data_IF_248888715043
#
_entry.id   IF_248888715043
#
_cell.length_a   1.000
_cell.length_b   1.000
_cell.length_c   1.000
_cell.angle_alpha   90.00
_cell.angle_beta   90.00
_cell.angle_gamma   90.00
#
_symmetry.space_group_name_H-M   'P 1'
#
loop_
_entity.id
_entity.type
_entity.pdbx_description
1 polymer ?
#
# COMPACT_ATOMS: atom_id res chain seq x y z
N UNK A 1 5.34 19.13 20.65
CA UNK A 1 6.43 18.80 19.56
C UNK A 1 6.15 17.71 19.48
N UNK A 2 6.50 16.26 18.62
CA UNK A 2 6.30 15.16 18.12
C UNK A 2 7.83 14.45 18.56
N UNK A 3 7.48 13.59 19.76
CA UNK A 3 8.77 12.58 19.90
C UNK A 3 8.70 11.35 19.87
N UNK A 4 8.76 10.34 19.33
CA UNK A 4 8.84 8.58 19.40
C UNK A 4 9.94 8.36 20.61
N UNK A 5 8.87 7.68 21.28
CA UNK A 5 9.72 6.96 22.44
C UNK A 5 10.28 5.77 22.01
N UNK A 6 11.58 5.72 22.44
CA UNK A 6 12.64 4.56 22.48
C UNK A 6 11.74 3.34 22.48
N UNK A 7 11.12 3.07 23.00
CA UNK A 7 9.99 1.62 23.82
C UNK A 7 9.66 1.29 22.68
N UNK A 8 9.03 2.14 21.82
CA UNK A 8 8.37 1.88 20.37
C UNK A 8 8.87 1.47 19.43
N UNK A 9 10.49 1.92 19.21
CA UNK A 9 11.39 1.57 18.74
C UNK A 9 11.69 -0.01 19.02
N UNK A 10 11.94 -0.51 20.21
CA UNK A 10 12.38 -1.42 21.22
C UNK A 10 11.03 -2.62 20.89
N UNK A 11 9.98 -2.46 20.85
CA UNK A 11 8.47 -3.27 20.86
C UNK A 11 8.05 -3.41 19.74
N UNK A 12 8.73 -2.21 18.32
CA UNK A 12 8.48 -3.16 16.87
C UNK A 12 9.75 -3.91 16.84
N UNK A 13 10.92 -3.66 16.53
CA UNK A 13 12.01 -4.59 16.83
C UNK A 13 12.16 -6.22 17.48
N UNK A 14 11.33 -6.00 18.74
CA UNK A 14 11.10 -7.77 19.62
C UNK A 14 9.67 -8.11 18.49
N UNK A 15 8.30 -7.41 18.47
CA UNK A 15 7.50 -7.48 17.05
C UNK A 15 7.78 -8.41 15.69
N UNK A 16 9.34 -7.69 15.31
CA UNK A 16 9.72 -8.26 13.79
C UNK A 16 10.81 -9.68 14.74
N UNK A 17 11.58 -9.54 15.28
CA UNK A 17 11.92 -10.94 15.73
C UNK A 17 13.07 -10.68 15.60
N UNK A 18 12.93 -9.22 15.17
CA UNK A 18 14.75 -8.80 15.19
C UNK A 18 16.16 -8.08 15.87
N UNK A 19 15.60 -8.45 17.00
CA UNK A 19 16.22 -8.14 18.37
C UNK A 19 16.39 -8.85 19.57
N UNK A 20 17.34 -9.39 20.10
CA UNK A 20 17.51 -10.12 21.44
C UNK A 20 18.20 -8.73 22.28
N UNK A 21 17.53 -9.02 23.76
CA UNK A 21 18.26 -7.80 24.88
C UNK A 21 18.65 -8.80 25.37
N UNK A 22 20.25 -8.42 25.71
CA UNK A 22 20.91 -9.01 27.04
C UNK A 22 21.32 -7.72 27.44
N UNK A 23 22.11 -8.42 29.13
CA UNK A 23 22.56 -7.48 30.07
C UNK A 23 23.48 -8.03 29.92
N UNK A 24 24.88 -6.95 29.79
CA UNK A 24 26.25 -6.71 30.18
C UNK A 24 26.31 -5.50 31.03
N UNK A 25 27.31 -5.70 31.93
CA UNK A 25 27.68 -4.58 32.98
C UNK A 25 26.80 -4.28 33.80
N UNK A 26 25.64 -4.47 33.66
CA UNK A 26 24.47 -3.68 34.61
C UNK A 26 23.41 -3.28 33.43
N UNK A 27 23.78 -2.95 32.43
CA UNK A 27 23.00 -2.02 31.26
C UNK A 27 22.72 -3.59 30.28
N UNK A 28 21.27 -3.22 29.84
CA UNK A 28 20.87 -3.76 29.24
C UNK A 28 21.32 -3.06 27.39
N UNK A 29 22.05 -4.28 26.58
CA UNK A 29 22.68 -4.07 25.05
C UNK A 29 21.76 -4.58 24.46
N UNK A 30 20.97 -3.76 23.79
CA UNK A 30 20.57 -4.15 21.93
C UNK A 30 21.18 -5.04 21.06
N UNK A 31 20.89 -5.90 21.05
CA UNK A 31 21.62 -7.00 20.13
C UNK A 31 20.48 -7.44 18.85
N UNK A 32 21.17 -7.28 17.66
CA UNK A 32 20.45 -7.76 16.24
C UNK A 32 20.22 -9.49 16.20
N UNK A 33 19.20 -10.11 16.35
CA UNK A 33 19.35 -11.58 16.33
C UNK A 33 18.40 -12.02 14.97
N UNK A 34 19.06 -13.48 14.24
CA UNK A 34 18.53 -13.68 13.32
C UNK A 34 16.98 -14.06 13.15
N UNK A 35 16.53 -13.80 11.70
CA UNK A 35 14.78 -14.48 11.97
C UNK A 35 14.97 -15.77 11.24
N UNK A 36 14.93 -16.68 12.16
CA UNK A 36 14.97 -18.18 11.83
C UNK A 36 13.82 -18.63 10.53
N UNK A 37 12.83 -17.86 10.50
CA UNK A 37 11.58 -18.11 10.53
C UNK A 37 11.56 -17.80 8.64
N UNK A 38 12.44 -16.73 8.34
CA UNK A 38 12.67 -15.68 7.10
C UNK A 38 14.18 -17.29 6.20
N UNK A 39 14.65 -18.19 6.72
CA UNK A 39 15.49 -18.75 6.12
C UNK A 39 15.22 -19.93 5.02
N UNK A 40 13.99 -20.34 5.12
CA UNK A 40 13.34 -20.60 3.89
C UNK A 40 13.02 -19.79 2.58
N UNK A 41 12.81 -18.42 2.95
CA UNK A 41 12.57 -17.49 1.34
C UNK A 41 13.68 -16.99 1.05
N UNK A 42 13.57 -16.78 -0.44
CA UNK A 42 14.57 -16.34 -0.85
C UNK A 42 15.29 -15.00 -0.09
N UNK A 43 16.71 -14.92 -1.16
CA UNK A 43 17.56 -13.52 -0.41
C UNK A 43 16.92 -12.57 -0.68
N UNK A 44 16.48 -12.19 -2.16
CA UNK A 44 15.55 -10.72 -2.47
C UNK A 44 14.31 -10.81 -1.92
N UNK A 45 13.38 -11.76 -0.96
CA UNK A 45 12.42 -11.59 0.14
C UNK A 45 12.80 -11.33 1.07
N UNK A 46 13.76 -11.71 1.28
CA UNK A 46 14.32 -11.95 2.90
C UNK A 46 14.29 -10.27 2.90
N UNK A 47 15.55 -9.40 1.92
CA UNK A 47 15.67 -8.21 2.05
C UNK A 47 14.52 -7.13 1.59
N UNK A 48 13.56 -7.70 0.94
CA UNK A 48 12.11 -6.95 0.88
C UNK A 48 11.37 -6.42 1.75
N UNK A 49 11.23 -7.78 2.51
CA UNK A 49 10.90 -8.11 3.77
C UNK A 49 11.32 -6.54 4.82
N UNK A 50 12.71 -6.51 5.12
CA UNK A 50 13.44 -5.70 5.98
C UNK A 50 13.29 -4.52 5.30
N UNK A 51 12.80 -4.25 4.01
CA UNK A 51 12.86 -2.72 3.50
C UNK A 51 11.37 -2.34 3.56
N UNK A 52 10.44 -3.46 3.67
CA UNK A 52 9.22 -2.92 4.10
C UNK A 52 8.75 -2.20 5.39
N UNK A 53 9.48 -3.27 5.83
CA UNK A 53 9.37 -3.22 7.58
C UNK A 53 9.76 -1.54 8.30
N UNK A 54 11.60 -1.47 7.83
CA UNK A 54 12.22 -0.22 7.81
C UNK A 54 11.09 0.95 7.15
N UNK A 55 10.68 0.66 6.22
CA UNK A 55 10.08 2.11 5.24
C UNK A 55 8.60 2.53 6.20
N UNK A 56 7.86 1.30 6.77
CA UNK A 56 6.86 1.61 7.50
C UNK A 56 6.59 2.22 8.32
N UNK A 57 7.73 1.70 9.39
CA UNK A 57 8.45 2.47 10.41
C UNK A 57 8.74 3.43 10.22
N UNK A 58 9.95 4.24 9.25
CA UNK A 58 9.88 5.29 8.87
C UNK A 58 9.00 6.18 8.62
N UNK A 59 8.22 6.21 7.49
CA UNK A 59 6.70 6.63 7.20
C UNK A 59 5.91 7.36 7.94
N UNK A 60 5.83 6.26 9.09
CA UNK A 60 4.70 6.80 10.05
C UNK A 60 5.25 7.24 10.81
N UNK A 61 6.71 7.72 11.04
CA UNK A 61 7.34 8.50 12.45
C UNK A 61 7.85 9.35 11.63
N UNK A 62 8.21 9.75 10.41
CA UNK A 62 8.97 10.84 9.66
C UNK A 62 8.96 12.27 10.28
N UNK A 63 7.28 12.40 10.37
CA UNK A 63 7.63 13.64 10.96
C UNK A 63 7.69 14.12 12.31
N UNK A 64 8.35 13.08 13.00
CA UNK A 64 9.18 13.23 14.58
C UNK A 64 10.34 13.94 14.67
N UNK A 65 10.74 14.70 15.78
CA UNK A 65 11.35 15.37 15.65
C UNK A 65 13.29 14.56 15.92
N UNK A 66 12.44 13.49 16.95
CA UNK A 66 13.78 12.83 17.04
C UNK A 66 13.94 11.43 16.32
N UNK A 67 13.20 11.66 14.89
CA UNK A 67 13.42 10.21 14.23
C UNK A 67 14.62 10.18 13.55
N UNK A 68 15.47 10.84 13.04
CA UNK A 68 17.28 10.55 13.07
C UNK A 68 17.87 9.64 14.13
N UNK A 69 17.64 10.03 15.42
CA UNK A 69 18.36 9.09 16.42
C UNK A 69 17.74 7.38 16.71
N UNK A 70 16.43 7.56 16.65
CA UNK A 70 16.04 6.50 16.67
C UNK A 70 15.85 5.44 15.64
N UNK A 71 15.86 6.61 14.34
CA UNK A 71 15.15 5.65 12.98
C UNK A 71 17.05 4.69 12.83
N UNK A 72 18.14 5.53 12.97
CA UNK A 72 19.44 5.30 13.04
C UNK A 72 19.06 3.84 13.40
N UNK A 73 19.18 3.72 14.84
CA UNK A 73 19.24 3.05 16.01
C UNK A 73 18.44 1.62 15.37
N UNK A 74 16.87 2.19 15.18
CA UNK A 74 16.31 0.86 14.66
C UNK A 74 16.89 0.24 13.30
N UNK A 75 17.90 0.98 12.43
CA UNK A 75 17.97 0.79 10.97
C UNK A 75 19.11 -0.65 11.06
N UNK A 76 19.96 0.03 11.92
CA UNK A 76 21.29 -0.75 12.56
C UNK A 76 20.88 -2.24 12.94
N UNK A 77 19.53 -2.13 13.66
CA UNK A 77 19.25 -3.30 14.34
C UNK A 77 18.79 -3.95 13.19
N UNK A 78 17.84 -3.72 12.32
CA UNK A 78 17.66 -4.07 11.37
C UNK A 78 18.13 -4.88 10.11
N UNK A 79 19.08 -4.07 9.81
CA UNK A 79 20.36 -4.07 8.94
C UNK A 79 21.63 -5.50 9.41
N UNK A 80 21.74 -5.26 10.66
CA UNK A 80 22.62 -6.42 11.03
C UNK A 80 21.85 -7.56 11.72
N UNK A 81 20.51 -7.47 11.94
CA UNK A 81 19.52 -8.77 11.99
C UNK A 81 19.65 -9.35 10.68
N UNK A 82 19.41 -8.49 9.25
CA UNK A 82 19.04 -9.13 8.36
C UNK A 82 20.42 -9.90 7.51
N UNK A 83 22.08 -8.93 7.85
CA UNK A 83 22.97 -9.69 7.52
C UNK A 83 23.23 -11.54 8.04
N UNK A 84 22.70 -11.82 9.43
CA UNK A 84 23.15 -12.61 10.29
C UNK A 84 21.81 -13.53 9.55
N UNK A 85 20.64 -13.23 9.28
CA UNK A 85 19.90 -14.13 9.07
C UNK A 85 20.30 -14.98 7.27
N UNK A 86 20.41 -13.89 6.56
CA UNK A 86 21.64 -13.85 5.04
C UNK A 86 22.24 -15.21 5.30
N UNK A 87 23.25 -15.00 5.96
CA UNK A 87 24.40 -15.86 7.03
C UNK A 87 23.83 -17.05 7.20
N UNK A 88 22.94 -17.28 7.71
CA UNK A 88 22.32 -18.35 8.18
C UNK A 88 21.69 -18.96 7.44
N UNK A 89 21.36 -18.60 6.69
CA UNK A 89 20.04 -19.36 5.06
C UNK A 89 21.48 -19.81 4.32
N UNK A 90 22.80 -19.09 4.27
CA UNK A 90 23.88 -19.62 3.42
C UNK A 90 24.96 -20.05 3.55
N UNK A 91 24.37 -20.41 5.07
CA UNK A 91 25.76 -20.91 5.93
C UNK A 91 27.24 -20.33 5.55
N UNK A 92 27.26 -19.19 6.05
CA UNK A 92 28.38 -18.19 5.64
C UNK A 92 28.59 -17.60 6.71
N UNK A 93 29.72 -16.80 7.46
CA UNK A 93 29.72 -16.00 8.45
C UNK A 93 29.01 -14.40 8.19
N UNK A 94 28.61 -13.75 9.25
CA UNK A 94 27.97 -12.38 8.69
C UNK A 94 28.74 -11.52 7.78
N UNK A 95 29.96 -11.48 7.79
CA UNK A 95 30.89 -10.81 7.57
C UNK A 95 31.22 -11.36 5.96
N UNK A 96 31.35 -12.83 4.98
CA UNK A 96 31.17 -13.42 3.91
C UNK A 96 29.77 -12.70 3.56
N UNK A 97 28.64 -13.18 3.85
CA UNK A 97 27.27 -13.11 3.81
C UNK A 97 27.60 -11.34 2.96
N UNK A 98 27.50 -10.12 4.30
CA UNK A 98 27.96 -8.95 3.64
C UNK A 98 28.82 -8.71 2.58
N UNK A 99 29.47 -9.10 2.07
CA UNK A 99 30.88 -8.78 1.37
C UNK A 99 30.30 -9.43 -0.06
N UNK A 100 29.81 -10.46 0.10
CA UNK A 100 29.21 -11.05 -1.37
C UNK A 100 28.00 -10.72 -2.17
N UNK A 101 27.03 -9.57 -0.96
CA UNK A 101 26.24 -9.06 -1.44
C UNK A 101 26.78 -7.48 -2.02
N UNK A 102 27.58 -7.00 -1.26
CA UNK A 102 28.21 -5.42 -1.37
C UNK A 102 28.53 -4.93 -2.49
N UNK A 103 27.80 -3.87 -3.57
CA UNK A 103 28.68 -3.19 -4.31
C UNK A 103 28.01 -1.90 -3.93
N UNK A 104 29.09 -0.95 -4.56
CA UNK A 104 29.14 0.57 -4.49
C UNK A 104 28.95 0.70 -3.03
N UNK A 105 29.04 0.45 -1.73
CA UNK A 105 28.78 0.96 -0.60
C UNK A 105 27.50 0.32 -0.40
N UNK A 106 26.55 -0.40 -0.95
CA UNK A 106 25.06 -0.78 -1.25
C UNK A 106 25.03 -2.42 -0.61
N UNK A 107 24.08 -2.95 0.19
CA UNK A 107 23.68 -4.24 -0.14
C UNK A 107 22.92 -4.58 -1.46
N UNK A 108 23.08 -5.56 -2.28
CA UNK A 108 22.70 -5.04 -3.44
C UNK A 108 22.64 -6.91 -3.41
N UNK A 109 20.82 -7.61 -3.79
CA UNK A 109 20.71 -9.22 -4.23
C UNK A 109 19.99 -8.95 -5.58
N UNK A 110 21.43 -9.83 -6.64
CA UNK A 110 20.36 -9.85 -7.97
C UNK A 110 19.67 -11.24 -7.81
N UNK A 111 18.38 -11.00 -8.42
CA UNK A 111 17.31 -11.99 -8.87
C UNK A 111 16.81 -12.04 -10.12
N UNK A 112 16.18 -13.14 -10.66
CA UNK A 112 15.50 -13.43 -11.98
C UNK A 112 13.92 -12.95 -11.73
N UNK A 113 13.64 -12.15 -12.47
CA UNK A 113 12.08 -12.23 -12.24
C UNK A 113 11.08 -13.69 -13.42
N UNK A 114 9.84 -13.21 -13.08
CA UNK A 114 8.99 -14.21 -13.69
C UNK A 114 9.37 -14.49 -15.42
N UNK A 115 10.03 -13.75 -15.77
CA UNK A 115 9.96 -13.20 -17.63
C UNK A 115 11.74 -13.53 -17.33
N UNK A 116 12.26 -14.13 -16.51
CA UNK A 116 13.68 -14.48 -16.70
C UNK A 116 14.76 -13.11 -16.91
N UNK A 117 14.34 -12.30 -16.55
CA UNK A 117 15.16 -10.70 -16.81
C UNK A 117 15.88 -10.60 -15.50
N UNK A 118 16.89 -9.85 -15.33
CA UNK A 118 17.93 -9.91 -14.12
C UNK A 118 17.05 -8.89 -13.12
N UNK A 119 17.12 -8.50 -12.38
CA UNK A 119 16.21 -7.29 -11.47
C UNK A 119 17.79 -7.61 -10.11
N UNK A 120 17.34 -6.28 -9.64
CA UNK A 120 18.38 -5.80 -8.60
C UNK A 120 17.12 -5.82 -7.35
N UNK A 121 18.23 -6.47 -6.19
CA UNK A 121 17.47 -5.91 -4.96
C UNK A 121 17.67 -4.74 -3.94
N UNK A 122 17.87 -4.15 -4.02
CA UNK A 122 18.78 -2.91 -3.03
C UNK A 122 17.94 -2.85 -1.08
N UNK A 123 19.08 -3.15 -0.38
CA UNK A 123 18.82 -2.32 1.09
C UNK A 123 18.07 -1.19 1.30
N UNK A 124 17.68 -1.09 2.15
CA UNK A 124 17.09 0.42 2.30
C UNK A 124 18.34 1.52 2.72
N UNK A 125 18.12 2.38 1.57
CA UNK A 125 19.43 2.96 1.28
C UNK A 125 19.03 4.40 2.04
N UNK A 126 17.76 4.81 2.41
CA UNK A 126 17.23 6.15 1.83
C UNK A 126 17.40 7.34 3.63
N UNK A 127 18.06 6.67 4.50
CA UNK A 127 18.47 7.34 5.60
C UNK A 127 17.03 7.48 6.29
N UNK A 128 16.88 8.63 7.71
CA UNK A 128 16.03 8.56 8.09
C UNK A 128 16.00 10.17 8.66
N UNK A 129 15.93 10.65 7.68
CA UNK A 129 15.54 12.39 8.27
C UNK A 129 14.56 12.77 7.97
N UNK A 130 14.35 13.67 9.48
CA UNK A 130 12.78 13.91 9.64
C UNK A 130 12.28 14.88 8.04
N UNK A 131 10.76 14.43 8.26
CA UNK A 131 10.19 15.38 7.09
C UNK A 131 9.64 16.50 7.71
N UNK A 132 9.05 17.44 6.91
CA UNK A 132 8.23 18.53 7.14
C UNK A 132 7.12 17.85 7.37
N UNK A 133 6.29 18.16 8.50
CA UNK A 133 4.69 17.98 8.18
C UNK A 133 3.88 19.02 6.97
N UNK A 134 3.54 18.19 6.15
CA UNK A 134 2.96 18.99 5.11
C UNK A 134 1.17 19.57 5.97
N UNK A 135 1.84 20.96 5.66
CA UNK A 135 0.77 22.02 5.97
C UNK A 135 -0.15 22.29 4.55
N UNK A 136 -0.79 20.89 4.05
CA UNK A 136 -1.93 21.10 3.29
C UNK A 136 -3.36 21.73 4.18
N UNK A 137 -3.84 22.72 4.33
CA UNK A 137 -4.99 23.22 4.43
C UNK A 137 -6.02 21.60 4.29
N UNK A 138 -6.18 21.20 2.76
CA UNK A 138 -6.56 19.53 2.75
C UNK A 138 -6.69 18.53 2.75
N UNK A 139 -5.16 18.54 3.91
CA UNK A 139 -5.32 16.95 4.80
C UNK A 139 -6.70 17.21 6.51
N UNK A 140 -6.48 18.48 6.49
CA UNK A 140 -8.00 18.54 7.54
C UNK A 140 -8.88 18.72 7.28
N UNK A 141 -9.45 18.75 5.88
CA UNK A 141 -10.56 18.38 5.70
C UNK A 141 -10.59 17.22 5.46
N UNK A 142 -11.63 16.21 6.63
CA UNK A 142 -12.43 15.09 6.49
C UNK A 142 -12.84 14.93 4.68
N UNK A 143 -12.53 14.03 4.24
CA UNK A 143 -13.15 13.36 3.11
C UNK A 143 -14.53 13.97 3.31
N UNK A 144 -15.83 14.13 3.21
CA UNK A 144 -16.92 13.69 3.14
C UNK A 144 -17.55 12.75 2.62
N UNK A 145 -17.07 11.93 3.30
CA UNK A 145 -17.60 10.57 2.45
C UNK A 145 -19.07 10.14 3.14
N UNK A 146 -20.11 11.17 2.76
CA UNK A 146 -21.08 10.41 3.42
C UNK A 146 -21.31 9.47 1.53
N UNK A 147 -20.99 8.30 1.91
CA UNK A 147 -21.83 7.56 0.65
C UNK A 147 -23.04 8.06 0.99
N UNK A 148 -23.61 8.45 0.10
CA UNK A 148 -25.04 8.36 -0.05
C UNK A 148 -25.29 7.38 -0.55
N UNK A 149 -25.61 6.07 0.12
CA UNK A 149 -26.24 4.89 -1.00
C UNK A 149 -26.61 4.87 -2.24
N UNK A 150 -25.87 4.58 -3.18
CA UNK A 150 -26.26 4.62 -4.42
C UNK A 150 -27.80 3.91 -4.04
N UNK A 151 -29.05 4.18 -4.45
CA UNK A 151 -29.66 3.21 -4.07
C UNK A 151 -30.30 1.65 -5.48
N UNK A 152 -30.23 0.48 -4.50
CA UNK A 152 -29.96 -0.22 -5.11
C UNK A 152 -31.07 -0.40 -6.60
N UNK A 153 -30.72 -1.44 -7.35
CA UNK A 153 -31.55 -1.83 -8.49
C UNK A 153 -33.42 -1.92 -8.26
N UNK A 154 -33.32 -2.82 -7.26
CA UNK A 154 -34.65 -3.06 -6.76
C UNK A 154 -35.32 -1.55 -6.26
N UNK A 155 -34.74 -1.08 -5.93
CA UNK A 155 -34.95 0.24 -5.17
C UNK A 155 -35.61 1.55 -6.13
N UNK A 156 -34.55 1.71 -7.01
CA UNK A 156 -34.98 2.44 -8.33
C UNK A 156 -35.96 1.88 -9.56
N UNK A 157 -36.32 0.49 -9.34
CA UNK A 157 -37.36 0.08 -10.29
C UNK A 157 -38.70 0.30 -9.59
N UNK A 158 -38.61 0.14 -8.29
CA UNK A 158 -39.98 0.04 -7.32
C UNK A 158 -40.25 1.60 -7.22
N UNK A 159 -38.99 2.43 -7.35
CA UNK A 159 -39.50 3.97 -7.67
C UNK A 159 -40.51 4.28 -8.62
N UNK A 160 -40.25 3.40 -9.60
CA UNK A 160 -41.33 3.38 -10.88
C UNK A 160 -41.28 4.85 -11.59
N UNK A 161 -39.97 5.36 -11.59
CA UNK A 161 -39.67 6.72 -11.91
C UNK A 161 -38.83 6.65 -13.47
N UNK A 162 -38.88 7.19 -14.39
CA UNK A 162 -37.74 6.77 -15.44
C UNK A 162 -36.59 7.98 -15.37
N UNK A 163 -35.35 7.46 -15.28
CA UNK A 163 -34.78 8.29 -14.73
C UNK A 163 -34.24 9.59 -15.80
N UNK A 164 -34.54 8.70 -17.27
CA UNK A 164 -34.04 9.62 -18.08
C UNK A 164 -35.43 11.04 -18.88
N UNK A 165 -36.61 10.31 -18.78
CA UNK A 165 -37.85 11.56 -18.94
C UNK A 165 -38.57 11.54 -17.25
N UNK A 166 -38.59 11.02 -16.60
CA UNK A 166 -38.90 11.43 -15.57
C UNK A 166 -40.81 11.04 -15.45
N UNK A 167 -41.21 10.32 -16.64
CA UNK A 167 -42.23 9.79 -16.57
C UNK A 167 -42.89 8.48 -15.47
N UNK A 168 -43.78 8.62 -14.97
CA UNK A 168 -44.18 7.15 -13.86
C UNK A 168 -44.83 6.12 -14.66
N UNK A 169 -44.88 4.69 -14.03
CA UNK A 169 -45.28 3.83 -14.90
C UNK A 169 -43.87 2.32 -15.23
N UNK A 170 -44.72 1.80 -16.02
CA UNK A 170 -43.71 0.35 -15.94
C UNK A 170 -42.42 0.56 -16.55
N UNK A 171 -41.23 0.69 -15.40
CA UNK A 171 -40.01 0.41 -15.31
C UNK A 171 -39.32 -0.86 -15.77
N UNK A 172 -38.45 -0.58 -17.75
CA UNK A 172 -37.67 -1.77 -17.36
C UNK A 172 -35.95 -0.89 -17.27
N UNK A 173 -35.06 -2.00 -17.11
CA UNK A 173 -33.76 -1.81 -16.43
C UNK A 173 -33.12 -2.05 -18.09
N UNK A 174 -32.54 -0.73 -18.77
CA UNK A 174 -31.42 -1.21 -19.58
C UNK A 174 -30.08 -1.40 -18.94
N UNK A 175 -29.54 -2.54 -19.56
CA UNK A 175 -27.85 -2.51 -19.18
C UNK A 175 -27.01 -2.77 -20.22
N UNK A 176 -25.71 -1.50 -20.34
CA UNK A 176 -24.77 -1.92 -20.86
C UNK A 176 -23.28 -2.12 -20.60
N UNK A 177 -22.65 -3.19 -21.68
CA UNK A 177 -21.60 -3.98 -20.97
C UNK A 177 -20.51 -3.58 -20.56
N UNK A 178 -19.94 -2.18 -21.31
CA UNK A 178 -18.53 -1.80 -20.96
C UNK A 178 -19.25 -0.24 -21.19
N UNK A 179 -18.75 0.38 -19.94
CA UNK A 179 -19.06 2.38 -19.65
C UNK A 179 -18.17 2.62 -20.24
N UNK A 180 -16.60 2.46 -20.39
CA UNK A 180 -15.31 2.70 -21.75
C UNK A 180 -15.58 3.41 -23.06
N UNK A 181 -16.62 2.62 -23.58
CA UNK A 181 -17.55 2.36 -24.91
C UNK A 181 -18.34 3.34 -25.06
N UNK A 182 -18.79 3.73 -23.99
CA UNK A 182 -19.63 4.81 -24.49
C UNK A 182 -19.01 6.53 -24.67
N UNK A 183 -19.49 7.21 -25.29
CA UNK A 183 -18.54 8.64 -26.22
C UNK A 183 -18.93 9.64 -25.19
N UNK A 184 -20.38 9.75 -24.56
CA UNK A 184 -20.99 10.48 -23.81
C UNK A 184 -21.77 11.73 -25.32
N UNK A 185 -21.88 11.22 -25.77
CA UNK A 185 -22.85 12.24 -27.54
C UNK A 185 -23.85 11.80 -27.19
N UNK A 186 -24.71 10.86 -26.03
CA UNK A 186 -26.44 10.96 -26.08
C UNK A 186 -26.45 11.07 -24.72
N UNK A 187 -27.63 11.77 -24.34
CA UNK A 187 -28.71 12.28 -22.58
C UNK A 187 -27.95 10.94 -21.81
N UNK A 188 -28.23 9.75 -22.09
CA UNK A 188 -28.31 8.76 -21.59
C UNK A 188 -26.99 8.19 -21.15
N UNK A 189 -26.23 8.24 -22.78
CA UNK A 189 -24.55 7.72 -22.26
C UNK A 189 -23.99 9.10 -21.47
N UNK A 190 -24.19 10.43 -21.23
CA UNK A 190 -23.42 11.41 -20.30
C UNK A 190 -24.29 10.88 -18.98
N UNK A 191 -25.28 10.52 -18.75
CA UNK A 191 -25.99 10.28 -18.02
C UNK A 191 -25.56 8.71 -16.65
N UNK A 192 -25.41 7.62 -17.88
CA UNK A 192 -24.03 6.29 -17.44
C UNK A 192 -23.13 7.06 -17.06
N UNK A 193 -21.96 7.78 -17.53
CA UNK A 193 -21.33 7.78 -17.26
C UNK A 193 -21.27 8.95 -16.25
N UNK A 194 -21.75 9.65 -15.78
CA UNK A 194 -21.61 10.55 -14.74
C UNK A 194 -21.85 10.01 -13.45
N UNK A 195 -22.59 8.42 -13.85
CA UNK A 195 -23.31 8.32 -12.37
C UNK A 195 -21.88 7.16 -11.81
N UNK A 196 -21.38 6.95 -13.05
CA UNK A 196 -20.57 5.48 -13.11
C UNK A 196 -21.27 4.25 -12.93
N UNK A 197 -22.14 4.12 -13.55
CA UNK A 197 -23.44 3.19 -13.60
C UNK A 197 -23.57 2.50 -14.86
N UNK A 198 -23.39 0.86 -15.26
CA UNK A 198 -23.92 -0.20 -16.21
C UNK A 198 -25.19 0.13 -16.33
N UNK A 199 -26.20 0.75 -15.44
CA UNK A 199 -27.51 0.16 -15.73
C UNK A 199 -28.76 1.75 -15.74
N UNK A 200 -29.79 2.21 -16.04
CA UNK A 200 -30.65 2.88 -16.37
C UNK A 200 -32.06 2.03 -16.01
N UNK A 201 -32.57 2.62 -15.31
CA UNK A 201 -34.39 2.35 -15.13
C UNK A 201 -34.83 3.46 -15.94
N UNK A 202 -36.03 2.97 -17.16
CA UNK A 202 -35.99 3.50 -18.30
C UNK A 202 -37.36 2.91 -18.53
N UNK A 203 -38.30 4.06 -18.60
CA UNK A 203 -39.24 3.60 -19.05
C UNK A 203 -39.47 3.06 -20.57
N UNK A 204 -40.73 2.21 -21.24
CA UNK A 204 -40.46 1.49 -22.56
C UNK A 204 -40.23 2.52 -23.88
N UNK A 205 -40.71 3.64 -23.93
CA UNK A 205 -40.67 5.00 -25.15
C UNK A 205 -38.91 4.94 -24.80
N UNK A 206 -38.57 5.41 -23.60
CA UNK A 206 -37.01 5.74 -23.35
C UNK A 206 -36.33 4.77 -23.81
N UNK A 207 -36.57 3.44 -23.60
CA UNK A 207 -35.71 1.82 -23.80
C UNK A 207 -35.83 1.47 -25.12
N UNK A 208 -36.80 2.03 -25.79
CA UNK A 208 -36.81 1.67 -27.68
C UNK A 208 -36.11 2.87 -28.02
N UNK A 209 -35.99 4.10 -27.50
CA UNK A 209 -34.78 4.92 -28.42
C UNK A 209 -33.49 5.02 -28.13
N UNK A 210 -33.26 4.51 -26.96
CA UNK A 210 -31.90 4.32 -26.75
C UNK A 210 -31.33 2.90 -27.83
N UNK A 211 -32.59 1.90 -28.19
CA UNK A 211 -32.07 0.49 -28.62
C UNK A 211 -31.49 0.96 -29.87
N UNK A 212 -32.64 2.04 -30.48
CA UNK A 212 -32.84 2.25 -32.26
C UNK A 212 -31.81 3.38 -32.42
N UNK A 213 -30.89 3.85 -31.13
CA UNK A 213 -30.15 5.25 -31.26
C UNK A 213 -30.72 6.40 -32.14
N UNK A 214 -32.44 6.33 -32.11
CA UNK A 214 -33.28 7.65 -32.48
C UNK A 214 -32.39 9.12 -30.85
N UNK A 215 -32.36 9.98 -31.60
CA UNK A 215 -31.89 11.21 -30.39
C UNK A 215 -33.21 11.97 -29.92
#
# INVERSE_FOLDING_TARGET
MLHVNMDTAKNKLLEYDALRMSQERKKTVWKPKPRAFMIGKKVEDIVAQYNTEIRGFYNYYAIANNISDIGNSFGYIMEYSMYKTIAQKLNLTMVQAKLKFLRDKKFIVPFKDAKGATKYRIFYDGGFKRKTAYRNSLVDIIPNTWHIPKPSLMERLKEGVCELCGSNGNITMHHVRNLRQLKGDTPWNAKLIKQNRKTLAVCESCNYKIQTNEH
#
